data_IF_665552079243
#
_entry.id   IF_665552079243
#
_cell.length_a   1.000
_cell.length_b   1.000
_cell.length_c   1.000
_cell.angle_alpha   90.00
_cell.angle_beta   90.00
_cell.angle_gamma   90.00
#
_symmetry.space_group_name_H-M   'P 1'
#
loop_
_entity.id
_entity.type
_entity.pdbx_description
1 polymer ?
#
# COMPACT_ATOMS: atom_id res chain seq x y z
N UNK A 1 4.52 19.52 10.81
CA UNK A 1 4.27 18.16 11.44
C UNK A 1 4.71 17.11 11.03
N UNK A 2 5.77 16.63 11.06
CA UNK A 2 6.84 15.81 10.26
C UNK A 2 5.77 14.65 9.32
N UNK A 3 6.19 14.35 8.31
CA UNK A 3 4.93 13.17 7.65
C UNK A 3 5.35 11.26 8.45
N UNK A 4 6.36 11.32 9.18
CA UNK A 4 6.67 10.04 9.74
C UNK A 4 5.53 10.10 11.03
N UNK A 5 5.58 11.74 11.64
CA UNK A 5 4.66 11.19 12.80
C UNK A 5 3.00 11.06 11.96
N UNK A 6 2.63 11.79 11.16
CA UNK A 6 0.86 11.24 10.10
C UNK A 6 0.98 9.94 10.01
N UNK A 7 1.84 9.16 9.50
CA UNK A 7 2.01 7.73 9.61
C UNK A 7 2.37 6.90 10.61
N UNK A 8 2.56 7.59 12.19
CA UNK A 8 2.32 7.07 13.20
C UNK A 8 0.96 7.39 13.80
N UNK A 9 0.63 8.22 13.55
CA UNK A 9 -1.25 8.82 13.99
C UNK A 9 -2.17 7.77 13.49
N UNK A 10 -1.80 7.78 11.88
CA UNK A 10 -2.57 6.87 11.40
C UNK A 10 -2.63 5.60 11.55
N UNK A 11 -1.45 5.05 11.68
CA UNK A 11 -1.21 3.77 12.17
C UNK A 11 -1.87 3.36 13.63
N UNK A 12 -1.41 3.87 14.18
CA UNK A 12 -2.08 3.78 15.76
C UNK A 12 -3.22 3.14 16.18
N UNK A 13 -3.90 3.04 15.17
CA UNK A 13 -5.62 2.91 15.01
C UNK A 13 -5.62 1.64 14.62
N UNK A 14 -4.52 1.18 14.13
CA UNK A 14 -4.27 -0.32 13.70
C UNK A 14 -2.70 -0.81 14.54
N UNK A 15 -2.82 -0.34 15.31
CA UNK A 15 -1.24 -0.64 16.72
C UNK A 15 -1.12 -2.32 16.27
N UNK A 16 -2.11 -2.62 16.19
CA UNK A 16 -1.96 -4.35 17.28
C UNK A 16 -1.87 -5.29 15.55
N UNK A 17 -1.58 -4.63 14.52
CA UNK A 17 -1.22 -4.99 13.35
C UNK A 17 0.10 -5.29 12.69
N UNK A 18 0.73 -4.30 12.92
CA UNK A 18 2.32 -3.65 12.57
C UNK A 18 3.12 -4.71 13.40
N UNK A 19 2.44 -4.90 14.75
CA UNK A 19 3.24 -5.40 16.26
C UNK A 19 3.41 -6.80 15.92
N UNK A 20 1.75 -7.59 15.81
CA UNK A 20 1.60 -9.13 15.47
C UNK A 20 2.63 -9.37 13.70
N UNK A 21 3.00 -8.46 13.06
CA UNK A 21 3.24 -8.89 11.75
C UNK A 21 4.72 -8.59 12.01
N UNK A 22 5.12 -7.61 13.16
CA UNK A 22 7.05 -7.59 13.25
C UNK A 22 7.37 -8.42 14.00
N UNK A 23 6.69 -9.74 14.68
CA UNK A 23 7.22 -10.65 15.65
C UNK A 23 7.20 -11.38 14.31
N UNK A 24 6.72 -12.00 13.40
CA UNK A 24 6.66 -12.89 11.82
C UNK A 24 7.77 -12.19 10.74
N UNK A 25 8.40 -12.32 10.98
CA UNK A 25 9.36 -11.78 9.52
C UNK A 25 9.05 -12.81 8.70
N UNK A 26 8.68 -12.49 7.69
CA UNK A 26 9.15 -13.09 6.12
C UNK A 26 10.52 -13.57 5.74
N UNK A 27 11.20 -12.53 6.25
CA UNK A 27 12.74 -12.57 5.95
C UNK A 27 13.72 -13.31 6.51
N UNK A 28 13.58 -15.31 6.73
CA UNK A 28 13.74 -16.42 7.34
C UNK A 28 14.09 -17.40 5.92
N UNK A 29 14.75 -18.55 6.24
CA UNK A 29 13.94 -19.68 5.57
C UNK A 29 13.10 -20.80 6.29
N UNK A 30 12.65 -20.49 7.39
CA UNK A 30 11.57 -21.24 7.80
C UNK A 30 10.38 -20.89 7.45
N UNK A 31 9.67 -22.02 6.84
CA UNK A 31 7.81 -22.20 6.24
C UNK A 31 7.02 -22.09 7.09
N UNK A 32 7.60 -22.59 8.88
CA UNK A 32 6.67 -22.30 9.56
C UNK A 32 6.16 -20.70 10.55
N UNK A 33 7.42 -20.12 10.49
CA UNK A 33 7.35 -18.76 10.73
C UNK A 33 6.72 -18.28 9.33
N UNK A 34 6.92 -18.21 7.79
CA UNK A 34 5.93 -17.89 6.59
C UNK A 34 4.66 -18.24 7.09
N UNK A 35 4.42 -19.47 7.58
CA UNK A 35 2.84 -19.81 7.24
C UNK A 35 2.19 -18.80 8.31
N UNK A 36 2.53 -18.52 9.61
CA UNK A 36 2.19 -17.80 10.77
C UNK A 36 2.20 -16.38 10.13
N UNK A 37 3.57 -15.91 9.50
CA UNK A 37 3.10 -14.70 8.90
C UNK A 37 1.98 -14.18 7.40
N UNK A 38 1.77 -15.15 7.14
CA UNK A 38 0.85 -15.22 6.10
C UNK A 38 -0.75 -15.65 6.37
N UNK A 39 -0.61 -16.08 7.26
CA UNK A 39 -1.99 -16.13 8.32
C UNK A 39 -2.53 -14.84 9.29
N UNK A 40 -1.33 -14.17 9.91
CA UNK A 40 -1.66 -13.01 9.89
C UNK A 40 -1.95 -11.82 9.30
N UNK A 41 -1.47 -11.73 8.45
CA UNK A 41 -1.57 -10.87 6.92
C UNK A 41 -2.84 -11.14 6.34
N UNK A 42 -3.40 -12.65 6.16
CA UNK A 42 -4.23 -12.26 5.68
C UNK A 42 -5.90 -12.15 6.76
N UNK A 43 -5.84 -12.46 7.82
CA UNK A 43 -6.76 -12.34 8.98
C UNK A 43 -6.93 -10.67 8.48
N UNK A 44 -6.14 -9.91 8.23
CA UNK A 44 -5.70 -8.43 8.24
C UNK A 44 -6.05 -7.67 7.36
N UNK A 45 -6.16 -8.83 6.23
CA UNK A 45 -5.75 -8.11 4.85
C UNK A 45 -6.55 -6.84 4.44
N UNK A 46 -8.18 -7.44 5.14
CA UNK A 46 -9.38 -6.45 4.68
C UNK A 46 -9.24 -5.18 5.69
N UNK A 47 -8.92 -5.06 6.39
CA UNK A 47 -9.09 -3.74 7.39
C UNK A 47 -7.08 -2.86 6.52
N UNK A 48 -6.67 -3.62 6.17
CA UNK A 48 -5.25 -2.66 5.45
C UNK A 48 -6.04 -1.87 4.31
N UNK A 49 -6.09 -2.92 3.82
CA UNK A 49 -7.17 -2.46 2.39
C UNK A 49 -7.94 -0.80 2.61
N UNK A 50 -8.67 -1.38 3.35
CA UNK A 50 -9.82 -0.61 3.92
C UNK A 50 -8.91 1.29 4.26
N UNK A 51 -8.17 1.13 4.75
CA UNK A 51 -7.30 2.05 5.46
C UNK A 51 -6.40 2.69 3.92
N UNK A 52 -5.52 1.26 3.62
CA UNK A 52 -4.52 2.15 2.92
C UNK A 52 -5.81 2.84 1.41
N UNK A 53 -6.49 2.47 0.85
CA UNK A 53 -7.28 2.82 0.13
C UNK A 53 -8.04 4.48 0.41
N UNK A 54 -7.84 5.05 1.13
CA UNK A 54 -8.05 5.84 1.71
C UNK A 54 -7.22 7.05 1.30
N UNK A 55 -7.77 8.13 0.13
CA UNK A 55 -7.12 9.64 -0.09
C UNK A 55 -6.15 9.97 0.77
N UNK A 56 -5.94 9.72 2.01
CA UNK A 56 -4.99 10.56 2.40
C UNK A 56 -3.75 9.35 2.28
N UNK A 57 -3.60 8.43 2.25
CA UNK A 57 -2.43 8.09 1.98
C UNK A 57 -2.16 7.89 0.76
N UNK A 58 -3.00 7.68 -0.49
CA UNK A 58 -2.48 8.36 -1.68
C UNK A 58 -2.18 9.71 -2.06
N UNK A 59 -2.31 10.59 -0.96
CA UNK A 59 -1.33 12.03 -0.92
C UNK A 59 -0.74 11.79 -0.44
N UNK A 60 -0.22 10.96 0.41
CA UNK A 60 1.07 10.58 1.15
C UNK A 60 2.33 10.21 1.13
N UNK A 61 1.89 9.10 0.47
CA UNK A 61 2.53 7.84 0.04
C UNK A 61 2.94 7.56 -1.81
N UNK A 62 1.71 7.96 -2.52
CA UNK A 62 1.93 8.28 -3.95
C UNK A 62 1.25 9.64 -4.04
N UNK A 63 1.92 10.49 -3.57
CA UNK A 63 2.00 11.97 -4.50
C UNK A 63 2.58 12.46 -5.40
N UNK A 64 1.95 11.96 -6.49
CA UNK A 64 2.24 12.10 -7.66
C UNK A 64 2.38 13.86 -7.76
N UNK A 65 4.23 14.09 -7.97
CA UNK A 65 4.33 15.60 -7.96
C UNK A 65 4.73 15.66 -9.53
N UNK A 66 4.32 16.89 -10.21
CA UNK A 66 5.08 17.45 -11.57
C UNK A 66 5.03 16.78 -12.89
N UNK A 67 6.50 15.89 -12.25
CA UNK A 67 7.07 14.85 -13.21
C UNK A 67 5.98 13.59 -13.56
N UNK A 68 5.99 13.07 -11.99
CA UNK A 68 4.77 12.00 -12.01
C UNK A 68 3.68 11.98 -12.81
N UNK A 69 3.11 12.85 -12.77
CA UNK A 69 1.39 13.55 -13.16
C UNK A 69 1.38 13.00 -14.27
N UNK A 70 2.70 13.70 -14.77
CA UNK A 70 2.71 14.13 -16.74
C UNK A 70 3.10 12.51 -17.20
N UNK A 71 4.27 11.91 -16.64
CA UNK A 71 4.13 10.47 -16.82
C UNK A 71 2.51 9.43 -17.07
N UNK A 72 2.07 9.93 -15.99
CA UNK A 72 1.02 8.88 -15.95
C UNK A 72 -0.39 9.67 -16.89
N UNK A 73 -0.36 10.83 -17.31
CA UNK A 73 -1.60 11.55 -17.74
C UNK A 73 -0.96 10.59 -19.32
N UNK A 74 0.78 10.59 -19.56
CA UNK A 74 1.04 10.14 -21.06
C UNK A 74 0.37 9.03 -21.29
N UNK A 75 0.71 8.24 -20.19
CA UNK A 75 0.79 6.90 -20.24
C UNK A 75 -1.28 6.09 -20.70
N UNK A 76 -1.29 7.31 -19.68
CA UNK A 76 -3.03 6.47 -19.72
C UNK A 76 -3.84 7.36 -21.14
N UNK A 77 -3.24 8.07 -21.64
CA UNK A 77 -3.28 9.26 -23.24
C UNK A 77 -2.91 7.77 -24.07
N UNK A 78 -1.97 7.01 -23.64
CA UNK A 78 -1.72 6.21 -25.22
C UNK A 78 -2.32 4.42 -24.82
N UNK A 79 -2.67 3.96 -23.50
CA UNK A 79 -3.84 3.29 -23.46
C UNK A 79 -5.66 3.71 -23.94
N UNK A 80 -5.80 4.82 -23.93
CA UNK A 80 -6.90 5.22 -24.53
C UNK A 80 -7.00 5.42 -25.89
N UNK A 81 -6.04 5.63 -26.79
CA UNK A 81 -5.82 5.81 -28.08
C UNK A 81 -5.45 4.26 -28.44
N UNK A 82 -5.00 3.57 -27.89
CA UNK A 82 -4.75 2.03 -28.31
C UNK A 82 -6.12 1.40 -27.98
N UNK A 83 -6.96 1.55 -27.31
CA UNK A 83 -8.13 1.22 -27.44
C UNK A 83 -8.99 1.69 -28.34
N UNK A 84 -9.04 2.81 -29.06
CA UNK A 84 -9.93 3.36 -29.92
C UNK A 84 -9.28 2.64 -31.18
N UNK A 85 -8.12 2.39 -31.65
CA UNK A 85 -7.91 1.39 -32.92
C UNK A 85 -8.07 0.55 -32.83
N UNK A 86 -8.47 -0.50 -31.44
CA UNK A 86 -8.61 -1.95 -31.43
C UNK A 86 -10.11 -2.02 -31.97
N UNK A 87 -11.53 -0.84 -31.70
CA UNK A 87 -12.52 -0.58 -32.11
C UNK A 87 -12.92 -0.30 -33.58
#
# INVERSE_FOLDING_TARGET
>A
MNTRKKIDTWNAGMKDHPEASGEVTSRGADFQAFRKFVKVRVAHWEALWEEYTKPRWARLRMNLYCGKQRAFANFFNQLSALKENES
#
